data_IF_616032117651
#
_entry.id   IF_616032117651
#
_cell.length_a   1.000
_cell.length_b   1.000
_cell.length_c   1.000
_cell.angle_alpha   90.00
_cell.angle_beta   90.00
_cell.angle_gamma   90.00
#
_symmetry.space_group_name_H-M   'P 1'
#
loop_
_entity.id
_entity.type
_entity.pdbx_description
1 polymer ?
#
# COMPACT_ATOMS: atom_id res chain seq x y z
N UNK A 1 -4.99 14.71 8.76
CA UNK A 1 -4.95 13.71 9.66
C UNK A 1 -6.34 13.93 11.10
N UNK A 2 -6.74 12.41 11.05
CA UNK A 2 -7.99 12.39 12.48
C UNK A 2 -7.58 11.18 13.36
N UNK A 3 -7.65 11.15 14.52
CA UNK A 3 -8.43 9.92 15.15
C UNK A 3 -9.53 9.98 14.84
N UNK A 4 -9.78 8.81 14.36
CA UNK A 4 -11.35 8.44 14.65
C UNK A 4 -11.48 6.99 15.75
N UNK A 5 -12.84 7.18 16.56
CA UNK A 5 -13.63 6.40 17.88
C UNK A 5 -14.22 4.97 16.47
N UNK A 6 -13.49 3.48 17.05
CA UNK A 6 -14.49 2.57 16.60
C UNK A 6 -15.81 1.97 17.57
N UNK A 7 -16.58 1.41 16.67
CA UNK A 7 -17.68 1.09 17.45
C UNK A 7 -17.47 0.09 18.45
N UNK A 8 -18.06 -0.08 20.07
CA UNK A 8 -17.21 -0.70 21.24
C UNK A 8 -16.18 -0.38 22.00
N UNK A 9 -15.49 0.73 21.00
CA UNK A 9 -13.94 1.39 21.91
C UNK A 9 -14.73 2.23 22.90
N UNK A 10 -14.19 1.83 24.43
CA UNK A 10 -14.60 2.46 25.36
C UNK A 10 -14.03 4.18 25.39
N UNK A 11 -14.96 5.21 26.06
CA UNK A 11 -14.42 6.46 25.95
C UNK A 11 -12.79 6.18 26.46
N UNK A 12 -12.40 5.92 27.61
CA UNK A 12 -11.27 5.95 28.29
C UNK A 12 -10.02 5.11 26.84
N UNK A 13 -10.47 4.21 26.53
CA UNK A 13 -9.40 3.53 25.18
C UNK A 13 -9.86 4.43 24.58
N UNK A 14 -10.17 5.08 23.94
CA UNK A 14 -10.17 6.34 22.91
C UNK A 14 -9.12 7.39 23.13
N UNK A 15 -9.44 7.90 24.37
CA UNK A 15 -8.34 8.59 24.62
C UNK A 15 -7.58 8.44 24.76
N UNK A 16 -6.92 6.76 25.26
CA UNK A 16 -5.65 6.34 25.34
C UNK A 16 -4.71 6.53 23.97
N UNK A 17 -5.71 5.78 23.07
CA UNK A 17 -5.39 6.14 22.14
C UNK A 17 -4.82 7.10 21.02
N UNK A 18 -5.56 8.19 21.03
CA UNK A 18 -5.56 9.39 20.99
C UNK A 18 -4.32 10.08 21.41
N UNK A 19 -4.02 9.95 22.44
CA UNK A 19 -2.74 10.44 23.02
C UNK A 19 -1.62 9.57 22.82
N UNK A 20 -1.59 8.11 22.46
CA UNK A 20 -0.48 7.78 21.78
C UNK A 20 -0.35 7.75 20.29
N UNK A 21 -1.01 8.10 19.41
CA UNK A 21 -0.92 8.71 18.27
C UNK A 21 -0.84 9.93 18.28
N UNK A 22 -0.88 10.93 19.25
CA UNK A 22 -0.39 12.17 19.52
C UNK A 22 1.11 12.16 19.27
N UNK A 23 1.29 11.47 20.56
CA UNK A 23 3.19 11.03 20.89
C UNK A 23 3.58 10.85 19.97
N UNK A 24 3.05 9.67 19.23
CA UNK A 24 3.72 8.80 17.98
C UNK A 24 3.71 9.76 16.63
N UNK A 25 2.79 10.66 16.12
CA UNK A 25 2.65 11.99 15.15
C UNK A 25 3.88 13.04 15.55
N UNK A 26 3.85 13.33 17.12
CA UNK A 26 4.94 14.62 17.57
C UNK A 26 6.23 13.81 17.31
N UNK A 27 6.47 12.71 17.67
CA UNK A 27 7.39 12.13 17.25
C UNK A 27 8.50 11.60 15.53
N UNK A 28 7.16 11.61 14.95
CA UNK A 28 7.68 11.50 13.38
C UNK A 28 8.02 12.98 12.98
N UNK A 29 6.77 13.70 13.40
CA UNK A 29 7.11 15.24 13.01
C UNK A 29 8.30 16.22 13.62
N UNK A 30 9.18 15.60 14.76
CA UNK A 30 10.34 16.23 14.98
C UNK A 30 11.29 15.94 14.08
N UNK A 31 11.67 15.19 12.77
CA UNK A 31 12.49 15.47 12.20
C UNK A 31 11.69 15.21 10.62
N UNK A 32 12.40 15.43 9.64
CA UNK A 32 12.12 16.27 8.38
C UNK A 32 11.14 15.53 7.20
N UNK A 33 11.62 14.10 7.09
CA UNK A 33 10.88 12.70 6.84
C UNK A 33 9.62 12.75 7.29
N UNK A 34 9.16 12.51 8.31
CA UNK A 34 7.76 12.57 9.01
C UNK A 34 7.44 14.13 8.99
N UNK A 35 8.10 14.87 9.43
CA UNK A 35 7.09 16.38 8.83
C UNK A 35 6.91 16.79 7.27
N UNK A 36 7.65 16.25 6.48
CA UNK A 36 7.09 16.57 5.25
C UNK A 36 6.04 15.35 4.45
N UNK A 37 6.22 14.28 4.98
CA UNK A 37 5.08 13.25 4.74
C UNK A 37 3.84 13.70 5.16
N UNK A 38 3.19 13.94 6.54
CA UNK A 38 2.18 14.46 6.73
C UNK A 38 1.72 15.34 6.50
N UNK A 39 2.95 16.73 6.08
CA UNK A 39 2.45 17.93 5.43
C UNK A 39 1.46 17.62 4.27
N UNK A 40 2.07 16.55 3.35
CA UNK A 40 2.16 16.15 2.18
C UNK A 40 0.48 15.50 2.13
N UNK A 41 0.24 14.42 2.99
CA UNK A 41 -0.81 13.85 3.19
C UNK A 41 -1.91 14.99 3.27
N UNK A 42 -1.81 15.96 4.55
CA UNK A 42 -2.75 17.04 4.85
C UNK A 42 -2.93 17.86 3.65
N UNK A 43 -2.25 18.34 2.81
CA UNK A 43 -2.48 19.18 1.58
C UNK A 43 -3.13 18.19 0.71
N UNK A 44 -3.30 16.83 0.04
CA UNK A 44 -3.99 16.14 -0.62
C UNK A 44 -5.34 16.39 -0.15
N UNK A 45 -5.80 17.04 1.07
CA UNK A 45 -7.68 16.35 1.57
C UNK A 45 -8.54 16.55 0.17
N UNK A 46 -8.04 17.77 0.27
CA UNK A 46 -9.41 18.40 -0.87
C UNK A 46 -8.90 16.82 -2.16
N UNK A 47 -8.23 17.31 -2.79
CA UNK A 47 -8.06 16.27 -3.83
C UNK A 47 -8.60 15.09 -3.92
N UNK A 48 -8.21 14.59 -2.68
CA UNK A 48 -8.95 13.02 -2.82
C UNK A 48 -10.14 12.91 -2.06
N UNK A 49 -11.13 14.06 -1.40
CA UNK A 49 -12.25 14.29 -1.60
C UNK A 49 -13.26 14.81 -2.34
N UNK A 50 -13.34 14.68 -4.05
CA UNK A 50 -13.65 15.61 -4.67
C UNK A 50 -15.43 15.73 -4.36
N UNK A 51 -15.49 17.23 -4.60
CA UNK A 51 -17.56 17.15 -4.01
C UNK A 51 -17.59 16.80 -2.95
N UNK A 52 -16.94 16.48 -1.92
CA UNK A 52 -17.32 16.32 -0.37
C UNK A 52 -16.94 17.73 0.28
N UNK A 53 -17.93 17.84 1.18
CA UNK A 53 -17.82 18.81 2.10
C UNK A 53 -17.69 18.77 4.17
N UNK A 54 -16.80 18.35 4.63
CA UNK A 54 -16.54 18.17 5.68
C UNK A 54 -17.43 18.79 7.03
N UNK A 55 -17.57 18.53 8.22
CA UNK A 55 -18.42 19.43 8.84
C UNK A 55 -17.59 19.80 10.29
N UNK A 56 -18.01 20.35 11.16
CA UNK A 56 -16.77 20.51 12.78
C UNK A 56 -16.85 19.35 12.93
N UNK A 57 -17.69 18.61 13.04
CA UNK A 57 -17.89 17.00 13.88
C UNK A 57 -16.94 15.95 13.35
N UNK A 58 -17.28 16.10 11.82
CA UNK A 58 -16.68 15.05 10.66
C UNK A 58 -15.58 16.12 9.74
N UNK A 59 -14.58 16.14 10.30
CA UNK A 59 -13.98 17.10 8.80
C UNK A 59 -13.21 15.95 8.32
N UNK A 60 -12.85 16.49 6.57
CA UNK A 60 -12.80 15.91 5.78
C UNK A 60 -10.61 15.89 6.15
N UNK A 61 -10.22 14.31 5.55
CA UNK A 61 -9.23 13.40 5.96
C UNK A 61 -8.63 13.61 4.86
N UNK A 62 -7.77 13.23 4.61
CA UNK A 62 -6.58 12.74 3.26
C UNK A 62 -6.69 11.09 4.16
N UNK A 63 -6.64 11.08 5.45
CA UNK A 63 -5.87 10.02 6.82
C UNK A 63 -6.88 9.92 7.59
N UNK A 64 -7.57 8.47 8.10
CA UNK A 64 -8.01 9.06 9.54
C UNK A 64 -7.25 7.51 10.19
N UNK A 65 -6.79 7.58 11.55
CA UNK A 65 -6.10 6.57 12.19
C UNK A 65 -6.87 6.03 13.05
N UNK A 66 -7.82 4.73 12.95
CA UNK A 66 -8.46 4.07 14.35
C UNK A 66 -7.50 2.73 15.04
N UNK A 67 -8.17 2.48 16.08
CA UNK A 67 -7.41 1.80 16.84
C UNK A 67 -6.95 0.06 16.34
N UNK A 68 -5.75 -0.52 16.30
CA UNK A 68 -5.78 -1.78 15.73
C UNK A 68 -5.87 -2.57 16.85
N UNK A 69 -5.89 -2.47 17.97
CA UNK A 69 -6.09 -3.08 19.41
C UNK A 69 -7.23 -4.09 19.27
N UNK A 70 -6.67 -5.45 19.21
CA UNK A 70 -7.99 -6.28 19.43
C UNK A 70 -8.06 -6.83 17.63
N UNK A 71 -7.57 -6.17 16.28
CA UNK A 71 -7.65 -6.54 15.02
C UNK A 71 -6.96 -7.41 15.00
N UNK A 72 -7.47 -8.71 13.86
CA UNK A 72 -6.56 -9.63 13.52
C UNK A 72 -5.25 -9.20 12.44
N UNK A 73 -5.62 -7.90 12.17
CA UNK A 73 -4.61 -7.31 11.77
C UNK A 73 -4.38 -5.50 12.24
N UNK A 74 -3.52 -5.43 12.87
CA UNK A 74 -3.57 -4.53 13.86
C UNK A 74 -2.83 -3.42 13.32
N UNK A 75 -2.17 -3.50 12.39
CA UNK A 75 -1.38 -2.62 11.85
C UNK A 75 -1.69 -2.55 10.41
N UNK A 76 -2.61 -1.81 9.74
CA UNK A 76 -2.80 -2.42 8.31
C UNK A 76 -3.55 -0.68 7.63
N UNK A 77 -3.08 -0.63 6.49
CA UNK A 77 -3.74 0.69 5.63
C UNK A 77 -4.27 0.33 4.85
N UNK A 78 -6.35 1.00 4.79
CA UNK A 78 -6.69 0.73 3.82
C UNK A 78 -7.05 2.24 2.97
N UNK A 79 -6.99 2.22 1.41
CA UNK A 79 -7.71 3.05 0.38
C UNK A 79 -9.14 3.00 1.02
N UNK A 80 -10.13 4.27 1.56
CA UNK A 80 -11.13 4.30 1.23
C UNK A 80 -11.32 4.58 -0.16
N UNK A 81 -12.79 3.37 -0.33
CA UNK A 81 -13.78 3.42 -1.55
C UNK A 81 -15.07 3.43 -1.32
N UNK A 82 -15.48 3.61 -2.31
CA UNK A 82 -17.26 3.44 -1.37
C UNK A 82 -17.96 2.05 -2.34
N UNK A 83 -16.98 1.16 -2.58
CA UNK A 83 -17.74 -0.10 -2.38
C UNK A 83 -17.71 -0.72 -4.05
N UNK A 84 -17.09 1.04 -4.56
CA UNK A 84 -17.01 -0.31 -5.95
C UNK A 84 -15.87 -0.05 -6.84
N UNK A 85 -15.35 -0.98 -8.41
CA UNK A 85 -14.25 -1.11 -8.76
C UNK A 85 -13.95 0.06 -8.98
N UNK A 86 -13.91 1.85 -9.43
CA UNK A 86 -13.93 2.41 -9.76
C UNK A 86 -13.68 3.52 -8.67
N UNK A 87 -14.54 3.54 -7.44
CA UNK A 87 -13.59 4.04 -6.53
C UNK A 87 -12.35 2.95 -5.77
N UNK A 88 -12.25 1.82 -6.25
CA UNK A 88 -10.46 1.17 -6.11
C UNK A 88 -10.11 1.87 -7.79
N UNK A 89 -9.74 3.49 -7.28
CA UNK A 89 -9.19 3.67 -8.36
C UNK A 89 -7.58 3.99 -8.63
N UNK A 90 -7.71 3.22 -9.90
CA UNK A 90 -6.18 3.00 -10.61
C UNK A 90 -5.29 3.68 -9.73
N UNK A 91 -4.32 3.34 -8.84
CA UNK A 91 -3.09 3.79 -8.70
C UNK A 91 -2.25 3.75 -9.28
N UNK A 92 -0.85 4.70 -9.45
CA UNK A 92 0.35 4.50 -10.28
C UNK A 92 0.52 3.93 -11.53
N UNK A 93 -0.15 2.75 -11.70
CA UNK A 93 0.52 1.84 -12.70
C UNK A 93 -0.55 1.94 -13.75
N UNK A 94 -1.14 2.45 -13.95
CA UNK A 94 -2.31 2.61 -15.81
C UNK A 94 -1.19 2.64 -16.26
N UNK A 95 0.02 3.19 -16.71
CA UNK A 95 1.03 3.53 -17.64
C UNK A 95 2.03 4.45 -16.92
N UNK A 96 2.49 4.15 -15.80
CA UNK A 96 3.47 4.41 -15.02
C UNK A 96 3.15 5.99 -14.95
N UNK A 97 2.10 6.82 -14.60
CA UNK A 97 1.91 8.01 -14.08
C UNK A 97 1.05 7.51 -12.96
N UNK A 98 0.95 8.82 -11.98
CA UNK A 98 0.12 9.15 -10.71
C UNK A 98 -1.19 8.88 -10.84
N UNK A 99 -2.02 8.30 -10.50
CA UNK A 99 -3.57 8.62 -10.42
C UNK A 99 -3.93 9.43 -9.22
N UNK A 100 -5.05 9.87 -9.45
CA UNK A 100 -5.74 10.74 -9.01
C UNK A 100 -5.73 10.88 -7.23
N UNK A 101 -5.45 9.61 -6.75
CA UNK A 101 -4.75 9.37 -5.27
C UNK A 101 -6.22 8.97 -4.47
N UNK A 102 -6.19 9.32 -3.45
CA UNK A 102 -7.29 8.28 -2.67
C UNK A 102 -6.58 8.40 -1.01
N UNK A 103 -8.21 9.08 -0.08
CA UNK A 103 -7.81 9.04 1.17
C UNK A 103 -7.66 7.56 1.89
N UNK A 104 -7.39 7.54 3.12
CA UNK A 104 -7.47 6.20 3.40
C UNK A 104 -7.43 5.98 5.27
N UNK A 105 -7.80 4.72 5.55
CA UNK A 105 -8.23 4.70 7.01
C UNK A 105 -6.66 3.59 7.36
N UNK A 106 -6.44 4.32 8.40
CA UNK A 106 -5.07 3.25 8.66
C UNK A 106 -5.51 2.95 10.54
N UNK A 107 -5.43 1.56 10.26
CA UNK A 107 -5.47 0.88 11.78
C UNK A 107 -3.78 0.81 12.40
N UNK A 108 -3.79 1.49 13.69
CA UNK A 108 -2.34 1.01 14.36
C UNK A 108 -2.80 0.42 15.58
N UNK A 109 -1.92 -0.17 16.07
CA UNK A 109 -1.29 -1.41 17.55
C UNK A 109 -1.11 -0.45 18.65
N UNK A 110 -1.64 0.48 19.24
CA UNK A 110 -0.86 1.40 20.09
C UNK A 110 -0.46 0.52 20.65
N UNK A 111 -0.79 -0.63 21.08
CA UNK A 111 -0.30 -1.89 22.27
C UNK A 111 0.82 -2.55 22.11
N UNK A 112 1.27 -2.20 20.62
CA UNK A 112 2.51 -3.28 19.96
C UNK A 112 3.70 -3.07 20.73
N UNK A 113 4.13 -4.02 20.48
CA UNK A 113 6.00 -4.20 21.52
C UNK A 113 6.96 -3.78 20.28
N UNK A 114 6.96 -2.16 20.02
CA UNK A 114 7.96 -2.24 19.32
C UNK A 114 7.54 -0.19 19.10
N UNK A 115 8.64 0.26 18.55
CA UNK A 115 8.90 1.73 18.33
C UNK A 115 7.36 2.35 17.44
N UNK A 116 6.43 2.72 17.92
CA UNK A 116 5.10 2.81 17.69
C UNK A 116 5.19 4.13 17.12
N UNK A 117 5.79 5.13 17.06
CA UNK A 117 5.93 6.23 15.95
C UNK A 117 6.41 5.64 14.23
N UNK A 118 7.40 4.66 14.46
CA UNK A 118 7.81 4.02 13.07
C UNK A 118 6.67 3.02 12.29
N UNK A 119 5.89 2.31 13.78
CA UNK A 119 4.33 1.40 12.83
C UNK A 119 3.76 2.89 12.68
N UNK A 120 3.35 3.43 13.62
CA UNK A 120 2.45 4.64 12.58
C UNK A 120 2.98 5.16 11.50
N UNK A 121 4.42 5.41 11.36
CA UNK A 121 5.28 6.10 10.05
C UNK A 121 4.94 5.03 9.01
N UNK A 122 5.24 3.84 9.34
CA UNK A 122 5.13 2.81 7.87
C UNK A 122 3.42 2.68 7.67
N UNK A 123 2.64 2.61 8.49
CA UNK A 123 1.18 3.20 7.97
C UNK A 123 0.90 4.44 6.96
N UNK A 124 1.27 5.52 7.31
CA UNK A 124 1.51 6.93 7.18
C UNK A 124 2.34 6.80 5.63
N UNK A 125 2.85 6.30 5.33
CA UNK A 125 3.56 6.07 4.44
C UNK A 125 2.82 5.24 3.18
N UNK A 126 2.13 4.05 3.17
CA UNK A 126 1.15 3.20 2.32
C UNK A 126 0.05 5.11 2.71
N UNK A 127 -0.66 5.49 3.22
CA UNK A 127 -1.27 6.76 3.20
C UNK A 127 -1.02 7.48 2.22
N UNK A 128 0.50 8.19 2.52
CA UNK A 128 1.05 8.87 1.51
C UNK A 128 1.28 9.00 0.13
N UNK A 129 1.20 7.34 0.04
CA UNK A 129 0.98 6.66 -1.86
C UNK A 129 0.06 6.80 -2.11
N UNK A 130 -1.13 6.46 -1.12
CA UNK A 130 -2.38 6.32 -1.63
C UNK A 130 -2.89 7.73 -2.14
N UNK A 131 -2.63 8.80 -1.31
CA UNK A 131 -3.13 10.34 -1.42
C UNK A 131 -2.45 11.04 -2.94
N UNK A 132 -1.23 10.60 -3.00
CA UNK A 132 -0.43 10.75 -4.18
C UNK A 132 -0.65 9.79 -5.36
N UNK A 133 -1.34 8.87 -4.88
CA UNK A 133 -2.11 8.19 -6.62
C UNK A 133 -1.04 7.18 -6.80
N UNK A 134 -0.18 6.90 -5.81
CA UNK A 134 1.56 5.91 -5.78
C UNK A 134 1.29 4.69 -5.29
N UNK A 135 0.18 4.03 -4.97
CA UNK A 135 0.00 2.89 -4.33
C UNK A 135 -0.16 1.95 -5.18
N UNK A 136 0.55 0.75 -5.31
CA UNK A 136 0.30 -0.30 -5.89
C UNK A 136 -1.12 -0.96 -6.16
N UNK A 137 -1.98 -0.67 -7.23
CA UNK A 137 -3.14 -1.58 -7.05
C UNK A 137 -3.51 -3.31 -7.26
N UNK A 138 -4.48 -3.62 -6.56
CA UNK A 138 -4.64 -5.15 -7.26
C UNK A 138 -5.10 -5.10 -8.08
N UNK A 139 -4.94 -6.09 -8.54
CA UNK A 139 -5.33 -6.63 -10.30
C UNK A 139 -6.68 -6.58 -10.43
N UNK A 140 -7.84 -6.30 -9.45
CA UNK A 140 -9.05 -6.89 -9.77
C UNK A 140 -9.32 -4.91 -10.11
N UNK A 141 -8.61 -4.00 -9.86
CA UNK A 141 -8.97 -2.33 -10.08
C UNK A 141 -8.01 -2.14 -11.56
N UNK A 142 -7.16 -3.41 -12.29
CA UNK A 142 -6.82 -3.00 -13.33
C UNK A 142 -7.38 -3.77 -14.63
N UNK A 143 -6.74 -2.96 -15.91
CA UNK A 143 -7.42 -3.67 -16.97
C UNK A 143 -6.87 -5.15 -17.28
N UNK A 144 -6.10 -5.66 -16.30
CA UNK A 144 -5.53 -6.87 -16.65
C UNK A 144 -6.80 -7.81 -15.98
N UNK A 145 -7.51 -7.66 -14.86
CA UNK A 145 -8.35 -8.05 -14.23
C UNK A 145 -9.11 -9.50 -14.59
N UNK A 146 -9.41 -8.77 -16.57
CA UNK A 146 -10.09 -9.98 -17.06
C UNK A 146 -9.46 -10.68 -18.07
N UNK A 147 -7.95 -10.81 -18.08
CA UNK A 147 -6.86 -10.89 -18.99
C UNK A 147 -7.18 -12.26 -19.46
N UNK A 148 -7.00 -12.51 -20.89
CA UNK A 148 -7.04 -13.96 -21.25
C UNK A 148 -6.43 -15.24 -20.84
N UNK A 149 -5.21 -15.08 -20.00
CA UNK A 149 -4.39 -15.86 -19.89
C UNK A 149 -5.05 -16.66 -18.29
N UNK A 150 -6.30 -15.77 -17.47
CA UNK A 150 -6.58 -16.43 -16.09
C UNK A 150 -8.21 -17.16 -17.04
N UNK A 151 -8.30 -17.31 -18.05
CA UNK A 151 -9.20 -18.15 -18.85
C UNK A 151 -8.72 -19.98 -19.56
N UNK A 152 -7.21 -19.43 -19.41
CA UNK A 152 -6.91 -21.02 -20.63
C UNK A 152 -6.68 -21.64 -19.50
N UNK A 153 -7.14 -21.61 -18.39
CA UNK A 153 -7.10 -22.96 -16.99
C UNK A 153 -7.87 -22.57 -16.27
N UNK A 154 -9.23 -22.45 -16.22
CA UNK A 154 -10.65 -22.04 -15.38
C UNK A 154 -10.00 -22.31 -14.24
N UNK A 155 -9.78 -23.91 -13.92
CA UNK A 155 -9.45 -24.44 -12.37
C UNK A 155 -8.42 -23.96 -11.61
N UNK A 156 -7.49 -22.88 -12.78
CA UNK A 156 -6.35 -22.18 -11.43
C UNK A 156 -6.84 -20.97 -11.78
N UNK A 157 -7.74 -20.37 -12.19
CA UNK A 157 -7.89 -18.95 -12.27
C UNK A 157 -7.98 -17.91 -11.51
N UNK A 158 -8.91 -18.66 -10.04
CA UNK A 158 -8.77 -17.76 -8.62
C UNK A 158 -6.81 -17.55 -8.53
N UNK A 159 -6.18 -19.01 -8.47
CA UNK A 159 -5.04 -19.10 -7.44
C UNK A 159 -4.03 -18.03 -8.47
N UNK A 160 -4.00 -17.98 -9.84
CA UNK A 160 -3.16 -17.34 -10.38
C UNK A 160 -3.53 -15.86 -10.62
N UNK A 161 -4.84 -15.34 -10.15
CA UNK A 161 -5.01 -14.20 -9.60
C UNK A 161 -4.54 -13.77 -8.24
N UNK A 162 -4.32 -14.45 -7.17
CA UNK A 162 -4.13 -14.32 -6.25
C UNK A 162 -2.57 -14.55 -5.52
N UNK A 163 -1.93 -15.13 -7.07
CA UNK A 163 -0.51 -15.68 -6.88
C UNK A 163 -0.27 -13.98 -7.28
N UNK A 164 -0.19 -13.29 -7.98
CA UNK A 164 -0.53 -12.22 -9.06
C UNK A 164 -0.64 -10.71 -7.89
N UNK A 165 -2.21 -11.06 -7.34
CA UNK A 165 -2.05 -9.93 -5.63
C UNK A 165 -1.32 -9.77 -4.71
N UNK A 166 -0.75 -11.16 -4.53
CA UNK A 166 0.27 -11.52 -3.54
C UNK A 166 1.53 -10.82 -3.80
N UNK A 167 1.71 -11.30 -5.10
CA UNK A 167 3.10 -9.80 -5.78
C UNK A 167 2.60 -8.93 -5.55
N UNK A 168 1.43 -7.88 -5.75
CA UNK A 168 1.67 -7.14 -5.61
C UNK A 168 1.23 -6.43 -4.51
N UNK A 169 1.28 -6.92 -3.74
CA UNK A 169 0.73 -6.45 -1.84
C UNK A 169 2.55 -6.64 -1.26
N UNK A 170 3.41 -7.62 -2.02
CA UNK A 170 4.72 -7.24 -1.55
C UNK A 170 5.31 -6.21 -1.97
N UNK A 171 5.37 -6.03 -3.08
CA UNK A 171 6.04 -4.80 -4.17
C UNK A 171 5.57 -3.96 -3.54
N UNK A 172 4.11 -3.48 -2.95
CA UNK A 172 3.24 -2.18 -1.55
C UNK A 172 4.72 -2.19 -1.07
N UNK A 173 4.16 -3.37 -0.08
CA UNK A 173 5.53 -2.91 1.38
C UNK A 173 6.68 -2.87 1.08
N UNK A 174 7.44 -3.51 -0.06
CA UNK A 174 9.18 -3.26 -0.44
C UNK A 174 9.21 -1.45 -0.99
N UNK A 175 8.26 -0.75 -1.44
CA UNK A 175 8.13 0.41 -1.84
C UNK A 175 8.11 1.23 -0.49
N UNK A 176 7.15 0.92 0.40
CA UNK A 176 6.73 1.63 1.56
C UNK A 176 7.97 1.64 2.80
N UNK A 177 8.78 0.53 2.98
CA UNK A 177 9.92 0.24 3.50
C UNK A 177 11.16 1.09 3.14
N UNK A 178 11.08 1.47 1.68
CA UNK A 178 12.33 1.53 0.76
C UNK A 178 13.34 0.22 0.95
N UNK A 179 13.05 -0.45 0.40
CA UNK A 179 13.99 -2.22 -0.17
C UNK A 179 13.42 -1.84 -1.78
N UNK A 180 12.29 -1.07 -2.27
CA UNK A 180 12.10 -1.13 -3.59
C UNK A 180 11.81 0.56 -3.95
N UNK A 181 12.48 1.42 -5.08
CA UNK A 181 12.07 2.60 -5.34
C UNK A 181 10.44 2.58 -5.63
N UNK A 182 9.98 3.76 -5.83
CA UNK A 182 8.78 3.75 -6.83
C UNK A 182 9.13 4.41 -8.10
N UNK A 183 8.65 3.50 -9.13
CA UNK A 183 9.17 4.50 -10.33
C UNK A 183 8.88 5.15 -10.91
N UNK A 184 9.48 6.43 -11.48
CA UNK A 184 9.29 7.84 -11.93
C UNK A 184 9.27 8.49 -10.89
N UNK A 185 8.94 8.22 -9.34
CA UNK A 185 8.99 9.33 -8.26
C UNK A 185 10.48 9.28 -7.55
N UNK A 186 10.81 10.57 -7.94
CA UNK A 186 12.48 10.63 -7.22
C UNK A 186 12.60 10.97 -5.47
N UNK A 187 11.35 11.58 -5.08
CA UNK A 187 11.32 12.00 -3.78
C UNK A 187 10.28 11.17 -3.18
N UNK A 188 10.48 10.30 -2.07
CA UNK A 188 9.15 9.69 -1.48
C UNK A 188 9.64 9.31 0.02
N UNK A 189 8.57 9.52 1.13
CA UNK A 189 8.92 8.97 2.58
C UNK A 189 8.60 7.82 2.35
N UNK A 190 9.82 6.90 2.76
CA UNK A 190 9.78 5.56 3.16
C UNK A 190 10.52 5.10 4.69
N UNK A 191 9.33 4.28 5.08
CA UNK A 191 9.89 3.63 6.33
C UNK A 191 11.33 3.93 6.91
N UNK A 192 12.37 3.39 5.80
CA UNK A 192 13.68 3.16 6.01
C UNK A 192 14.56 4.71 6.33
N UNK A 193 13.38 5.67 5.61
CA UNK A 193 14.29 6.81 5.93
C UNK A 193 13.78 7.94 6.59
N UNK A 194 12.27 7.66 7.07
CA UNK A 194 12.16 7.46 8.69
C UNK A 194 13.31 7.27 9.86
N UNK A 195 13.02 5.90 9.41
CA UNK A 195 14.38 4.92 10.25
C UNK A 195 15.17 5.74 10.38
N UNK A 196 16.18 6.32 9.30
CA UNK A 196 17.45 6.85 8.93
C UNK A 196 17.58 7.94 10.35
N UNK A 197 16.34 9.21 9.92
CA UNK A 197 16.67 10.22 10.57
C UNK A 197 16.01 10.06 12.34
N UNK A 198 15.93 8.94 12.80
CA UNK A 198 15.00 8.65 13.74
C UNK A 198 16.56 7.81 15.09
N UNK A 199 17.58 7.49 13.92
CA UNK A 199 18.69 6.48 14.24
C UNK A 199 18.34 5.26 14.69
N UNK A 200 17.50 4.72 13.59
CA UNK A 200 17.08 3.29 13.47
C UNK A 200 17.58 2.35 12.39
N UNK A 201 17.86 0.94 12.91
CA UNK A 201 18.95 0.54 11.57
C UNK A 201 17.70 0.35 10.50
N UNK A 202 17.87 0.08 9.35
CA UNK A 202 17.26 0.40 7.99
C UNK A 202 16.92 -1.47 8.13
N UNK A 203 15.49 -1.48 8.10
CA UNK A 203 14.96 -2.50 7.63
C UNK A 203 15.32 -3.57 5.84
N UNK A 204 15.82 -4.41 5.81
CA UNK A 204 16.12 -5.35 5.10
C UNK A 204 14.99 -6.29 4.15
N UNK A 205 13.81 -6.36 5.08
CA UNK A 205 12.70 -7.30 4.70
C UNK A 205 11.36 -7.25 4.97
N UNK A 206 10.71 -8.28 4.62
CA UNK A 206 9.05 -7.65 5.17
C UNK A 206 8.67 -9.01 5.66
N UNK A 207 8.93 -9.48 6.71
CA UNK A 207 8.56 -10.88 7.15
C UNK A 207 9.42 -11.78 7.09
N UNK A 208 10.69 -11.45 6.83
CA UNK A 208 11.57 -12.57 5.72
C UNK A 208 11.69 -12.16 4.69
N UNK A 209 10.81 -11.96 3.90
CA UNK A 209 10.66 -11.53 2.66
C UNK A 209 11.68 -10.38 2.07
N UNK A 210 12.22 -10.70 1.03
CA UNK A 210 13.14 -9.92 0.21
C UNK A 210 12.46 -9.66 -1.71
N UNK A 211 13.19 -8.11 -1.63
CA UNK A 211 12.58 -7.74 -2.91
C UNK A 211 13.00 -9.13 -4.18
N UNK A 212 14.21 -9.35 -3.74
CA UNK A 212 15.23 -10.33 -4.67
C UNK A 212 15.65 -11.74 -4.14
N UNK A 213 15.10 -12.03 -3.07
CA UNK A 213 14.61 -13.34 -2.36
C UNK A 213 13.92 -14.59 -3.08
N UNK A 214 13.89 -15.43 -3.18
CA UNK A 214 13.14 -16.72 -3.37
C UNK A 214 12.09 -16.32 -2.72
N UNK A 215 10.80 -16.36 -2.70
CA UNK A 215 9.46 -16.61 -1.94
C UNK A 215 8.81 -17.93 -2.43
N UNK A 216 7.58 -17.74 -1.47
CA UNK A 216 6.59 -19.02 -2.24
C UNK A 216 6.23 -18.48 -3.27
N UNK A 217 5.61 -17.53 -3.37
CA UNK A 217 5.08 -16.72 -4.30
C UNK A 217 6.19 -16.81 -5.48
N UNK A 218 7.26 -16.82 -5.59
CA UNK A 218 8.10 -16.71 -6.96
C UNK A 218 7.70 -18.27 -7.13
N UNK A 219 7.89 -18.83 -7.02
CA UNK A 219 7.72 -20.75 -6.84
C UNK A 219 5.90 -20.78 -7.99
N UNK A 220 5.02 -20.36 -7.02
CA UNK A 220 3.91 -20.21 -8.05
C UNK A 220 3.86 -19.51 -9.12
N UNK A 221 4.64 -18.08 -9.25
CA UNK A 221 3.90 -17.65 -10.25
C UNK A 221 4.69 -17.70 -11.17
N UNK A 222 6.23 -18.62 -10.91
CA UNK A 222 7.19 -19.22 -11.93
C UNK A 222 6.37 -20.52 -12.78
N UNK A 223 5.31 -21.21 -12.16
CA UNK A 223 4.85 -22.20 -12.31
C UNK A 223 3.84 -21.99 -13.33
N UNK A 224 2.74 -20.49 -12.98
CA UNK A 224 1.65 -20.73 -13.71
C UNK A 224 2.34 -19.72 -15.01
N UNK A 225 3.93 -19.07 -14.92
CA UNK A 225 3.76 -18.53 -16.21
C UNK A 225 4.36 -19.25 -17.07
N UNK A 226 5.46 -20.58 -16.58
CA UNK A 226 5.56 -21.39 -17.63
C UNK A 226 4.52 -22.24 -18.15
N UNK A 227 3.73 -22.84 -17.39
CA UNK A 227 2.51 -23.54 -17.68
C UNK A 227 1.30 -22.41 -18.36
N UNK A 228 1.14 -21.63 -18.55
CA UNK A 228 0.49 -20.47 -19.39
C UNK A 228 1.13 -19.44 -20.46
N UNK A 229 2.59 -20.07 -20.67
CA UNK A 229 3.00 -19.43 -21.75
C UNK A 229 2.68 -19.49 -23.06
N UNK A 230 1.81 -18.86 -23.59
CA UNK A 230 1.09 -18.90 -25.23
C UNK A 230 1.84 -18.70 -26.09
N UNK A 231 3.60 -17.97 -25.97
CA UNK A 231 4.26 -17.29 -26.60
C UNK A 231 4.89 -18.42 -27.68
N UNK A 232 5.10 -17.97 -29.01
CA UNK A 232 5.64 -19.35 -30.08
C UNK A 232 7.45 -18.42 -29.77
N UNK A 233 7.47 -19.76 -30.68
CA UNK A 233 9.16 -19.63 -30.85
C UNK A 233 10.04 -18.09 -31.29
N UNK A 234 10.10 -17.67 -31.59
CA UNK A 234 10.01 -16.29 -32.30
C UNK A 234 10.07 -14.92 -31.18
N UNK A 235 8.93 -14.84 -30.47
CA UNK A 235 8.51 -14.26 -28.92
C UNK A 235 9.74 -14.52 -27.96
N UNK A 236 9.82 -16.16 -27.85
CA UNK A 236 10.61 -16.83 -26.28
C UNK A 236 12.32 -15.98 -27.15
N UNK A 237 12.38 -16.23 -28.87
CA UNK A 237 14.13 -16.10 -28.82
C UNK A 237 14.02 -14.45 -28.71
N UNK A 238 13.13 -13.64 -28.68
CA UNK A 238 13.34 -12.02 -29.05
C UNK A 238 12.83 -11.54 -27.42
N UNK A 239 12.99 -12.51 -26.51
CA UNK A 239 12.69 -12.18 -24.85
C UNK A 239 11.32 -11.21 -24.93
N UNK A 240 10.41 -11.59 -25.44
CA UNK A 240 9.25 -10.86 -25.26
C UNK A 240 8.53 -11.34 -23.63
N UNK A 241 8.34 -10.74 -22.87
CA UNK A 241 7.16 -11.10 -21.51
C UNK A 241 6.11 -12.59 -22.24
N UNK A 242 5.95 -13.14 -21.16
CA UNK A 242 4.83 -13.92 -21.40
C UNK A 242 3.97 -13.19 -21.18
N UNK A 243 2.52 -13.78 -21.51
CA UNK A 243 1.28 -13.10 -20.96
C UNK A 243 1.02 -13.23 -19.59
N UNK A 244 1.67 -13.81 -18.71
CA UNK A 244 1.37 -13.88 -17.20
C UNK A 244 2.87 -12.84 -16.37
N UNK A 245 3.94 -12.50 -17.28
CA UNK A 245 5.01 -11.78 -16.90
C UNK A 245 4.71 -10.22 -17.00
N UNK A 246 3.91 -10.27 -18.52
CA UNK A 246 3.11 -8.61 -19.38
C UNK A 246 2.33 -8.27 -18.19
N UNK A 247 1.99 -8.78 -17.30
CA UNK A 247 0.48 -8.39 -16.14
C UNK A 247 1.07 -8.03 -15.21
N UNK A 248 2.09 -8.30 -14.87
CA UNK A 248 2.75 -7.74 -13.69
C UNK A 248 4.17 -6.57 -14.13
N UNK A 249 4.42 -7.15 -15.18
CA UNK A 249 5.41 -5.73 -15.56
C UNK A 249 4.76 -4.49 -15.86
N UNK A 250 3.43 -4.49 -16.74
CA UNK A 250 2.32 -3.63 -17.06
C UNK A 250 2.09 -3.07 -15.16
N UNK A 251 1.99 -3.80 -13.96
CA UNK A 251 1.16 -3.23 -12.84
C UNK A 251 2.88 -3.11 -11.92
N UNK A 252 3.96 -3.18 -12.64
CA UNK A 252 5.32 -3.25 -11.72
C UNK A 252 5.71 -2.11 -12.25
N UNK A 253 5.49 -1.63 -13.04
CA UNK A 253 6.74 -0.23 -13.71
C UNK A 253 5.87 0.90 -13.75
#
# INVERSE_FOLDING_TARGET
>A
MRTRRDSGQSGADFADFTQDVRTSTNRLTSKPVGNQMLNDINGRTQAVNPGATGTLRQPLTAMDVYSGRNSALPNSHVPRNDGTLSSTRPAYRFDGQPGAGTASDVKYNENGGGQRFNSLGHESVHAWRASNGLQVSPLAASKHADAPVFKQYPSHSADMKETVDDRLRLREEFETIGLRPTPHTKTQPTENAIRAEHGLPARQDYSGLKPDGKNSNDVAFKNYDEGTDARNFFQKVSGQPSPFQKIVGDLEK
#
